data_IF_503877615156
#
_entry.id   IF_503877615156
#
_cell.length_a   1.000
_cell.length_b   1.000
_cell.length_c   1.000
_cell.angle_alpha   90.00
_cell.angle_beta   90.00
_cell.angle_gamma   90.00
#
_symmetry.space_group_name_H-M   'P 1'
#
loop_
_entity.id
_entity.type
_entity.pdbx_description
1 polymer ?
#
# COMPACT_ATOMS: atom_id res chain seq x y z
N UNK A 1 4.59 11.14 -8.07
CA UNK A 1 5.56 10.28 -8.17
C UNK A 1 5.33 8.89 -8.52
N UNK A 2 5.00 8.16 -8.96
CA UNK A 2 4.45 6.78 -8.85
C UNK A 2 5.67 5.90 -8.09
N UNK A 3 6.92 6.31 -8.68
CA UNK A 3 7.87 5.13 -8.32
C UNK A 3 8.16 5.70 -6.38
N UNK A 4 7.44 6.73 -5.94
CA UNK A 4 7.27 7.18 -4.27
C UNK A 4 6.47 6.00 -3.95
N UNK A 5 5.06 5.87 -4.53
CA UNK A 5 4.22 4.97 -4.12
C UNK A 5 4.83 3.42 -4.38
N UNK A 6 5.56 2.90 -5.13
CA UNK A 6 5.72 1.65 -5.20
C UNK A 6 6.99 1.47 -3.92
N UNK A 7 7.89 2.46 -4.12
CA UNK A 7 8.97 2.31 -2.59
C UNK A 7 8.15 2.23 -1.32
N UNK A 8 7.14 3.04 -0.82
CA UNK A 8 6.27 3.44 0.31
C UNK A 8 5.46 1.26 0.39
N UNK A 9 4.92 1.14 -0.63
CA UNK A 9 3.89 0.02 -0.94
C UNK A 9 5.15 -1.34 -0.62
N UNK A 10 6.22 -1.18 -1.28
CA UNK A 10 7.19 -2.11 -0.69
C UNK A 10 7.82 -2.28 0.70
N UNK A 11 8.20 -1.03 1.51
CA UNK A 11 8.19 -0.67 2.33
C UNK A 11 7.05 -1.21 3.71
N UNK A 12 5.90 -1.01 3.14
CA UNK A 12 4.45 -1.38 3.82
C UNK A 12 5.13 -3.12 3.84
N UNK A 13 4.74 -3.68 2.76
CA UNK A 13 4.90 -4.92 2.42
C UNK A 13 6.29 -5.76 3.39
N UNK A 14 6.96 -4.95 3.53
CA UNK A 14 8.46 -5.70 4.49
C UNK A 14 8.07 -5.66 6.07
N UNK A 15 7.41 -4.52 6.61
CA UNK A 15 7.26 -4.07 7.76
C UNK A 15 5.68 -5.34 8.15
N UNK A 16 4.95 -5.67 6.93
CA UNK A 16 3.63 -6.70 7.02
C UNK A 16 4.42 -7.97 7.60
N UNK A 17 5.24 -8.27 6.66
CA UNK A 17 6.03 -9.40 6.68
C UNK A 17 7.02 -9.86 8.01
N UNK A 18 7.03 -8.78 8.57
CA UNK A 18 8.12 -8.92 10.15
C UNK A 18 6.85 -8.42 11.16
N UNK A 19 5.39 -8.80 11.04
CA UNK A 19 4.63 -8.77 11.93
C UNK A 19 4.37 -6.79 12.52
N UNK A 20 5.36 -5.75 11.76
CA UNK A 20 5.11 -4.29 12.27
C UNK A 20 3.64 -3.45 11.93
N UNK A 21 2.44 -4.42 12.20
CA UNK A 21 1.47 -3.72 10.69
C UNK A 21 0.98 -2.38 11.22
N UNK A 22 1.41 -1.27 12.52
CA UNK A 22 0.95 -0.30 13.11
C UNK A 22 1.98 0.70 11.68
N UNK A 23 3.30 0.44 11.38
CA UNK A 23 3.93 1.00 10.61
C UNK A 23 3.96 0.56 9.33
N UNK A 24 3.06 -0.78 8.92
CA UNK A 24 3.02 -0.90 7.73
C UNK A 24 1.55 -0.20 7.03
N UNK A 25 0.48 0.04 7.92
CA UNK A 25 -0.71 0.72 7.56
C UNK A 25 -0.39 1.81 6.87
N UNK A 26 0.21 3.08 7.56
CA UNK A 26 -0.14 4.44 7.53
C UNK A 26 0.84 4.23 5.79
N UNK A 27 1.85 3.48 5.63
CA UNK A 27 2.94 3.48 4.34
C UNK A 27 1.79 3.05 3.29
N UNK A 28 1.19 1.65 2.85
CA UNK A 28 -0.23 1.69 2.09
C UNK A 28 -1.05 2.55 2.19
N UNK A 29 -1.39 3.39 2.96
CA UNK A 29 -2.31 4.72 3.10
C UNK A 29 -1.71 5.59 2.29
N UNK A 30 -0.57 5.95 2.21
CA UNK A 30 -0.06 6.96 1.35
C UNK A 30 0.71 6.78 0.06
N UNK A 31 1.23 5.02 -0.01
CA UNK A 31 1.40 4.61 -1.09
C UNK A 31 -0.10 4.62 -1.78
N UNK A 32 -1.14 4.36 -1.72
CA UNK A 32 -2.63 4.16 -1.86
C UNK A 32 -3.12 5.91 -2.51
N UNK A 33 -2.88 6.94 -1.77
CA UNK A 33 -3.42 8.43 -2.16
C UNK A 33 -2.52 8.66 -2.74
N UNK A 34 -1.16 8.49 -3.07
CA UNK A 34 -0.38 9.04 -3.90
C UNK A 34 -0.66 8.20 -5.64
N UNK A 35 -1.20 7.09 -5.74
CA UNK A 35 -1.23 6.52 -6.94
C UNK A 35 -2.65 6.83 -7.29
N UNK A 36 -4.07 7.34 -6.51
CA UNK A 36 -5.47 7.59 -7.00
C UNK A 36 -4.93 8.71 -7.38
N UNK A 37 -4.46 10.06 -6.56
CA UNK A 37 -4.05 11.27 -7.21
C UNK A 37 -3.04 11.56 -8.34
N UNK A 38 -2.42 10.60 -8.76
CA UNK A 38 -1.06 10.93 -9.59
C UNK A 38 -1.74 9.83 -11.05
N UNK A 39 -2.40 8.70 -10.72
CA UNK A 39 -2.74 7.67 -11.85
C UNK A 39 -4.23 7.71 -12.03
N UNK A 40 -5.20 7.75 -10.81
CA UNK A 40 -6.22 7.82 -10.86
C UNK A 40 -6.60 6.21 -10.03
N UNK A 41 -7.84 6.05 -9.98
CA UNK A 41 -8.92 4.87 -9.11
C UNK A 41 -8.66 3.87 -10.08
N UNK A 42 -8.91 3.90 -11.08
CA UNK A 42 -9.05 2.60 -12.37
C UNK A 42 -7.72 2.33 -12.93
N UNK A 43 -6.49 2.56 -12.82
CA UNK A 43 -5.15 2.30 -13.21
C UNK A 43 -4.38 1.08 -12.99
N UNK A 44 -4.05 0.19 -13.72
CA UNK A 44 -3.60 -0.74 -13.05
C UNK A 44 -2.91 -0.83 -11.62
N UNK A 45 -1.79 -0.05 -11.59
CA UNK A 45 -0.93 0.32 -10.67
C UNK A 45 -1.26 0.43 -9.92
N UNK A 46 -2.52 1.52 -9.27
CA UNK A 46 -3.50 1.99 -8.22
C UNK A 46 -4.20 1.02 -7.71
N UNK A 47 -4.81 -0.15 -8.46
CA UNK A 47 -5.51 -1.42 -8.42
C UNK A 47 -4.66 -2.67 -7.23
N UNK A 48 -3.06 -2.52 -8.09
CA UNK A 48 -2.21 -3.21 -7.26
C UNK A 48 -1.89 -2.90 -5.87
N UNK A 49 -2.14 -1.56 -5.74
CA UNK A 49 -1.75 -0.86 -4.67
C UNK A 49 -2.81 -1.21 -3.77
N UNK A 50 -4.12 -0.82 -3.94
CA UNK A 50 -5.26 -1.26 -3.37
C UNK A 50 -5.79 -2.77 -3.25
N UNK A 51 -4.81 -3.87 -4.21
CA UNK A 51 -5.17 -5.12 -3.48
C UNK A 51 -4.48 -5.72 -2.06
N UNK A 52 -2.77 -4.74 -2.59
CA UNK A 52 -1.76 -5.32 -1.47
C UNK A 52 -2.45 -4.61 -0.19
N UNK A 53 -2.92 -3.47 0.08
CA UNK A 53 -3.47 -2.89 1.19
C UNK A 53 -4.73 -3.79 1.69
N UNK A 54 -5.79 -4.11 0.76
CA UNK A 54 -6.51 -4.72 1.12
C UNK A 54 -6.27 -6.12 1.97
N UNK A 55 -5.23 -7.27 1.19
CA UNK A 55 -5.27 -8.16 1.75
C UNK A 55 -3.60 -8.19 3.32
N UNK A 56 -2.95 -6.79 3.38
CA UNK A 56 -2.98 -6.52 4.59
C UNK A 56 -3.77 -6.27 5.55
N UNK A 57 -4.77 -5.63 4.94
CA UNK A 57 -5.96 -5.79 6.55
C UNK A 57 -6.85 -6.99 6.90
N UNK A 58 -6.85 -7.90 6.04
CA UNK A 58 -7.17 -9.28 6.35
C UNK A 58 -6.34 -10.11 7.16
N UNK A 59 -5.02 -9.36 7.11
CA UNK A 59 -4.39 -10.36 7.81
C UNK A 59 -3.97 -9.29 9.17
N UNK A 60 -3.61 -8.12 9.21
CA UNK A 60 -3.45 -7.54 10.27
C UNK A 60 -5.05 -7.41 11.65
N UNK A 61 -6.00 -7.77 11.09
CA UNK A 61 -7.42 -7.51 11.93
C UNK A 61 -8.10 -8.84 12.12
N UNK A 62 -7.13 -9.99 11.49
CA UNK A 62 -7.48 -11.27 11.86
C UNK A 62 -7.97 -11.99 13.29
#
# INVERSE_FOLDING_TARGET
HPDVANSLNNLAALYESTGRYNEAEPLYQQALAICERTLGVGHPHTMTVRGNYARFLREAYR
#
